data_IF_067496397047
#
_entry.id   IF_067496397047
#
_cell.length_a   1.000
_cell.length_b   1.000
_cell.length_c   1.000
_cell.angle_alpha   90.00
_cell.angle_beta   90.00
_cell.angle_gamma   90.00
#
_symmetry.space_group_name_H-M   'P 1'
#
loop_
_entity.id
_entity.type
_entity.pdbx_description
1 polymer ?
#
# COMPACT_ATOMS: atom_id res chain seq x y z
N UNK A 1 63.42 42.51 -28.02
CA UNK A 1 62.27 43.20 -27.20
C UNK A 1 61.96 41.37 -26.88
N UNK A 2 62.39 40.28 -27.31
CA UNK A 2 61.29 39.08 -27.03
C UNK A 2 61.67 39.06 -25.27
N UNK A 3 63.17 38.87 -25.10
CA UNK A 3 63.05 38.85 -23.22
C UNK A 3 63.02 39.50 -22.80
N UNK A 4 62.74 40.63 -22.68
CA UNK A 4 61.87 41.58 -21.46
C UNK A 4 60.50 41.50 -21.26
N UNK A 5 59.87 41.04 -22.22
CA UNK A 5 58.76 40.38 -22.42
C UNK A 5 57.91 38.69 -21.39
N UNK A 6 59.05 38.24 -21.55
CA UNK A 6 59.52 36.83 -21.23
C UNK A 6 59.60 36.95 -19.93
N UNK A 7 60.61 37.70 -18.94
CA UNK A 7 61.05 37.94 -18.16
C UNK A 7 59.76 38.71 -17.31
N UNK A 8 59.14 39.71 -17.97
CA UNK A 8 58.51 40.55 -16.98
C UNK A 8 56.34 39.02 -17.07
N UNK A 9 56.69 38.06 -17.86
CA UNK A 9 55.04 37.45 -17.61
C UNK A 9 55.86 36.48 -16.38
N UNK A 10 57.29 36.00 -16.41
CA UNK A 10 57.41 34.91 -15.64
C UNK A 10 56.93 35.82 -14.08
N UNK A 11 57.75 37.17 -13.97
CA UNK A 11 57.12 38.09 -12.56
C UNK A 11 55.71 38.14 -12.62
N UNK A 12 55.56 38.38 -13.61
CA UNK A 12 53.54 38.32 -13.50
C UNK A 12 52.84 37.25 -12.49
N UNK A 13 53.33 35.95 -13.32
CA UNK A 13 53.21 34.74 -13.20
C UNK A 13 53.44 34.12 -11.26
N UNK A 14 54.71 34.35 -10.92
CA UNK A 14 55.06 34.49 -9.58
C UNK A 14 54.46 35.17 -8.05
N UNK A 15 53.99 36.27 -8.88
CA UNK A 15 53.37 37.19 -8.26
C UNK A 15 51.95 36.99 -7.72
N UNK A 16 51.43 36.50 -9.22
CA UNK A 16 49.92 36.02 -9.02
C UNK A 16 50.04 34.37 -8.32
N UNK A 17 50.94 33.36 -7.95
CA UNK A 17 51.22 32.13 -7.17
C UNK A 17 51.43 32.34 -6.20
N UNK A 18 51.99 33.69 -5.90
CA UNK A 18 52.26 34.27 -4.16
C UNK A 18 50.69 34.64 -4.23
N UNK A 19 50.36 35.21 -4.74
CA UNK A 19 48.62 35.95 -3.78
C UNK A 19 47.86 34.52 -4.09
N UNK A 20 48.03 33.71 -4.62
CA UNK A 20 47.32 32.33 -4.29
C UNK A 20 47.53 31.91 -3.47
N UNK A 21 48.66 31.33 -3.02
CA UNK A 21 49.04 30.77 -1.51
C UNK A 21 48.48 31.26 -0.39
N UNK A 22 48.94 32.83 -0.75
CA UNK A 22 48.42 33.91 0.37
C UNK A 22 47.33 33.76 0.73
N UNK A 23 46.70 33.29 -0.63
CA UNK A 23 44.63 33.73 0.07
C UNK A 23 44.49 32.25 0.24
N UNK A 24 44.58 31.42 -0.45
CA UNK A 24 44.41 29.94 0.21
C UNK A 24 44.67 29.55 1.35
N UNK A 25 46.01 29.60 2.09
CA UNK A 25 46.59 29.34 3.35
C UNK A 25 45.32 29.52 3.96
N UNK A 26 44.87 30.97 4.74
CA UNK A 26 43.48 31.43 5.74
C UNK A 26 42.32 30.26 5.14
N UNK A 27 42.04 30.08 4.18
CA UNK A 27 40.91 29.63 2.94
C UNK A 27 41.19 28.12 3.88
N UNK A 28 42.43 27.56 4.15
CA UNK A 28 42.69 26.07 4.39
C UNK A 28 42.49 26.00 5.89
N UNK A 29 43.26 27.43 6.35
CA UNK A 29 42.49 26.51 8.15
C UNK A 29 41.18 27.20 8.26
N UNK A 30 40.93 27.97 7.79
CA UNK A 30 39.17 27.79 8.38
C UNK A 30 38.33 26.63 8.26
N UNK A 31 38.43 26.24 6.95
CA UNK A 31 38.02 24.83 6.61
C UNK A 31 38.30 23.53 7.37
N UNK A 32 39.61 23.52 7.66
CA UNK A 32 40.09 22.59 8.97
C UNK A 32 39.37 23.08 10.01
N UNK A 33 39.36 24.29 10.35
CA UNK A 33 38.40 24.43 11.57
C UNK A 33 36.64 24.34 11.72
N UNK A 34 36.32 24.70 10.73
CA UNK A 34 35.12 24.50 10.51
C UNK A 34 34.78 22.76 10.17
N UNK A 35 35.55 21.96 9.67
CA UNK A 35 35.63 20.47 9.56
C UNK A 35 35.81 19.82 11.00
N UNK A 36 36.81 20.48 11.55
CA UNK A 36 37.07 19.94 13.42
C UNK A 36 35.65 19.96 14.09
N UNK A 37 35.39 21.27 14.00
CA UNK A 37 33.93 21.69 15.21
C UNK A 37 32.85 21.35 14.66
N UNK A 38 32.62 20.73 13.21
CA UNK A 38 31.43 20.06 13.09
C UNK A 38 31.42 18.49 12.79
N UNK A 39 32.55 18.17 13.17
CA UNK A 39 33.26 16.87 13.61
C UNK A 39 32.48 16.67 15.02
N UNK A 40 33.16 17.70 16.03
CA UNK A 40 32.98 17.56 17.29
C UNK A 40 31.67 17.84 17.93
N UNK A 41 30.94 18.83 17.14
CA UNK A 41 29.34 19.08 17.06
C UNK A 41 28.36 17.92 16.71
N UNK A 42 29.03 17.30 15.55
CA UNK A 42 28.37 15.80 15.25
C UNK A 42 27.81 15.02 15.59
N UNK A 43 29.29 14.36 16.42
CA UNK A 43 29.46 13.61 17.37
C UNK A 43 28.88 14.02 19.01
N UNK A 44 28.69 14.84 19.48
CA UNK A 44 28.20 15.81 20.56
C UNK A 44 26.19 15.40 19.83
N UNK A 45 25.80 16.18 19.48
CA UNK A 45 24.50 15.61 18.89
C UNK A 45 24.01 14.72 18.50
N UNK A 46 24.62 13.66 17.79
CA UNK A 46 24.56 11.74 17.55
C UNK A 46 24.18 11.46 19.34
N UNK A 47 25.27 11.74 19.88
CA UNK A 47 24.67 11.14 21.62
C UNK A 47 23.54 12.14 22.07
N UNK A 48 23.15 13.02 21.69
CA UNK A 48 21.86 13.39 22.34
C UNK A 48 20.55 12.79 21.58
N UNK A 49 20.60 13.04 19.99
CA UNK A 49 19.59 11.91 19.67
C UNK A 49 19.43 10.41 20.21
N UNK A 50 20.55 10.00 20.37
CA UNK A 50 20.57 8.48 21.00
C UNK A 50 20.14 8.38 22.33
N UNK A 51 20.35 9.77 23.10
CA UNK A 51 19.60 9.45 24.40
C UNK A 51 17.98 9.53 24.46
N UNK A 52 17.57 10.63 23.88
CA UNK A 52 16.26 10.91 23.25
C UNK A 52 15.63 9.60 22.63
N UNK A 53 16.44 9.12 21.42
CA UNK A 53 15.78 7.72 20.77
C UNK A 53 15.39 6.77 21.81
N UNK A 54 16.37 6.33 22.63
CA UNK A 54 16.48 5.54 23.81
C UNK A 54 15.32 5.78 24.87
N UNK A 55 15.32 7.02 25.45
CA UNK A 55 14.14 7.19 26.17
C UNK A 55 13.15 7.37 25.92
N UNK A 56 12.54 7.22 24.44
CA UNK A 56 11.41 7.11 23.88
C UNK A 56 10.99 6.10 23.67
N UNK A 57 11.73 4.64 24.05
CA UNK A 57 11.70 3.30 23.55
C UNK A 57 11.55 2.47 22.42
N UNK A 58 11.87 3.41 21.84
CA UNK A 58 12.42 3.26 19.91
C UNK A 58 13.05 1.87 19.69
N UNK A 59 13.70 0.99 20.61
CA UNK A 59 14.62 0.18 20.27
C UNK A 59 13.02 -1.13 20.82
N UNK A 60 12.36 -0.61 21.54
CA UNK A 60 11.47 -1.36 21.93
C UNK A 60 10.34 -1.61 20.25
N UNK A 61 9.98 -0.54 20.44
CA UNK A 61 9.15 -0.12 19.18
C UNK A 61 9.85 -1.15 17.56
N UNK A 62 10.94 -1.26 17.73
CA UNK A 62 11.75 -1.92 16.09
C UNK A 62 11.58 -2.82 16.73
N UNK A 63 12.24 -3.41 17.62
CA UNK A 63 12.02 -5.15 18.42
C UNK A 63 10.17 -5.46 18.00
N UNK A 64 9.05 -4.89 18.10
CA UNK A 64 7.89 -5.00 17.76
C UNK A 64 7.69 -5.58 16.46
N UNK A 65 8.34 -4.38 15.99
CA UNK A 65 7.62 -4.83 13.95
C UNK A 65 8.48 -4.96 13.38
N UNK A 66 9.45 -6.42 13.84
CA UNK A 66 9.76 -6.82 13.50
C UNK A 66 11.26 -7.21 12.45
N UNK A 67 11.71 -5.94 12.54
CA UNK A 67 12.38 -5.11 11.47
C UNK A 67 13.99 -5.88 11.96
N UNK A 68 13.95 -5.80 13.46
CA UNK A 68 15.06 -6.81 13.67
C UNK A 68 15.27 -7.84 13.30
N UNK A 69 14.46 -8.55 13.57
CA UNK A 69 13.69 -10.03 13.17
C UNK A 69 14.21 -10.30 11.48
N UNK A 70 13.70 -9.54 11.23
CA UNK A 70 13.95 -9.46 9.30
C UNK A 70 15.53 -8.99 8.75
N UNK A 71 16.16 -8.19 9.37
CA UNK A 71 17.56 -8.11 8.89
C UNK A 71 18.45 -9.40 9.77
N UNK A 72 18.03 -9.95 11.13
CA UNK A 72 18.71 -10.83 11.37
C UNK A 72 18.83 -11.96 10.55
N UNK A 73 17.84 -12.66 9.89
CA UNK A 73 17.28 -13.37 8.65
C UNK A 73 18.43 -12.77 7.54
N UNK A 74 19.08 -11.64 7.39
CA UNK A 74 19.43 -11.25 6.09
C UNK A 74 21.36 -10.92 6.52
N UNK A 75 21.86 -11.91 8.19
CA UNK A 75 22.54 -11.70 8.47
C UNK A 75 22.97 -10.29 9.01
N UNK A 76 22.21 -9.00 8.70
CA UNK A 76 22.58 -7.99 9.72
C UNK A 76 21.90 -7.76 10.99
N UNK A 77 23.06 -7.46 11.51
CA UNK A 77 22.58 -7.12 13.01
C UNK A 77 22.08 -5.84 12.93
N UNK A 78 20.61 -5.41 13.13
CA UNK A 78 19.93 -4.36 12.88
C UNK A 78 19.98 -3.37 14.26
N UNK A 79 20.86 -2.67 14.34
CA UNK A 79 20.59 -1.25 15.11
C UNK A 79 19.55 0.08 15.16
N UNK A 80 18.53 -0.03 15.17
CA UNK A 80 17.55 0.73 14.29
C UNK A 80 17.88 2.03 14.90
N UNK A 81 18.12 2.02 16.59
CA UNK A 81 18.48 3.61 16.91
C UNK A 81 20.14 4.31 16.99
N UNK A 82 21.10 2.83 16.10
CA UNK A 82 22.09 3.44 16.00
C UNK A 82 22.31 4.01 14.51
N UNK A 83 20.91 3.53 13.68
CA UNK A 83 20.72 3.77 12.43
C UNK A 83 20.62 5.46 12.01
N UNK A 84 19.12 5.42 13.19
CA UNK A 84 19.64 7.04 13.12
C UNK A 84 19.75 7.76 13.75
N UNK A 85 20.68 7.84 15.14
CA UNK A 85 22.26 8.13 15.43
C UNK A 85 22.64 8.69 14.23
N UNK A 86 23.55 7.70 13.15
CA UNK A 86 23.97 7.63 12.32
C UNK A 86 23.74 8.69 11.14
N UNK A 87 22.49 8.52 10.87
CA UNK A 87 21.72 9.58 10.06
C UNK A 87 22.03 11.16 10.64
N UNK A 88 21.35 11.40 11.66
CA UNK A 88 21.50 12.68 12.45
C UNK A 88 22.82 13.13 12.57
N UNK A 89 24.06 12.06 12.56
CA UNK A 89 25.36 12.33 12.88
C UNK A 89 26.33 12.73 11.74
N UNK A 90 25.88 12.14 10.45
CA UNK A 90 26.11 12.39 9.14
C UNK A 90 25.20 13.65 8.46
N UNK A 91 24.08 14.00 8.92
CA UNK A 91 23.54 15.06 8.71
C UNK A 91 24.50 16.37 9.30
N UNK A 92 25.35 16.60 10.31
CA UNK A 92 25.76 17.67 10.66
C UNK A 92 27.03 17.47 9.84
N UNK A 93 27.78 16.09 9.70
CA UNK A 93 29.06 16.39 8.97
C UNK A 93 29.22 16.98 7.79
N UNK A 94 27.85 16.63 6.96
CA UNK A 94 27.49 16.60 5.79
C UNK A 94 27.06 18.46 5.75
N UNK A 95 26.77 19.10 6.76
CA UNK A 95 26.49 20.33 6.92
C UNK A 95 27.86 21.40 7.11
N UNK A 96 28.35 20.44 8.34
CA UNK A 96 30.18 21.30 8.25
C UNK A 96 30.92 21.60 7.05
N UNK A 97 30.74 19.94 5.78
CA UNK A 97 31.72 19.76 5.07
C UNK A 97 31.00 20.48 3.69
N UNK A 98 29.78 21.63 3.82
CA UNK A 98 29.17 21.91 2.71
C UNK A 98 29.39 23.33 2.98
N UNK A 99 29.87 24.36 4.62
CA UNK A 99 30.04 24.75 4.87
C UNK A 99 31.95 25.38 4.63
N UNK A 100 32.80 24.23 4.68
CA UNK A 100 33.75 23.61 4.69
C UNK A 100 34.47 24.55 3.15
N UNK A 101 33.68 23.40 2.28
CA UNK A 101 34.02 23.34 0.91
C UNK A 101 33.70 25.37 0.74
N UNK A 102 32.68 25.61 0.94
CA UNK A 102 32.00 26.88 0.43
C UNK A 102 32.88 27.83 0.82
N UNK A 103 33.82 27.52 1.88
CA UNK A 103 35.03 28.56 2.34
C UNK A 103 36.02 28.70 0.99
N UNK A 104 36.36 27.07 0.70
CA UNK A 104 37.28 26.80 -0.51
C UNK A 104 36.80 27.42 -1.73
N UNK A 105 35.72 28.13 -2.02
CA UNK A 105 35.42 28.77 -3.27
C UNK A 105 35.35 27.75 -4.09
N UNK A 106 35.00 25.65 -3.27
CA UNK A 106 34.90 24.73 -4.19
C UNK A 106 33.00 24.95 -4.59
N UNK A 107 32.27 25.52 -5.42
CA UNK A 107 30.62 25.47 -5.82
C UNK A 107 30.16 24.49 -5.95
N UNK A 108 30.98 23.49 -6.87
CA UNK A 108 30.46 22.30 -7.58
C UNK A 108 30.75 20.94 -6.17
N UNK A 109 30.93 21.11 -5.54
CA UNK A 109 31.46 20.04 -4.50
C UNK A 109 30.39 20.33 -3.55
N UNK A 110 30.37 21.88 -3.04
CA UNK A 110 29.28 22.31 -1.98
C UNK A 110 27.74 22.35 -2.77
N UNK A 111 27.47 22.19 -3.78
CA UNK A 111 25.95 21.57 -4.08
C UNK A 111 26.05 20.08 -4.32
N UNK A 112 26.41 19.51 -4.62
CA UNK A 112 26.38 17.77 -4.65
C UNK A 112 26.84 17.39 -3.20
N UNK A 113 27.17 17.90 -2.03
CA UNK A 113 27.03 18.02 -0.55
C UNK A 113 25.72 18.24 -0.18
N UNK A 114 25.16 19.25 -1.02
CA UNK A 114 23.64 19.44 -0.62
C UNK A 114 23.18 18.69 -1.00
N UNK A 115 22.71 18.21 -1.87
CA UNK A 115 21.96 17.65 -2.65
C UNK A 115 22.31 16.47 -1.81
N UNK A 116 23.10 15.34 -1.14
CA UNK A 116 23.10 14.51 -0.27
C UNK A 116 22.47 14.91 1.02
N UNK A 117 23.01 15.99 1.32
CA UNK A 117 21.94 16.91 2.79
C UNK A 117 20.44 16.42 2.75
N UNK A 118 20.14 16.89 1.60
CA UNK A 118 18.43 17.28 1.47
C UNK A 118 18.15 15.40 1.25
N UNK A 119 18.98 14.90 0.91
CA UNK A 119 18.82 13.37 0.59
C UNK A 119 18.41 12.57 2.05
N UNK A 120 19.25 12.84 2.91
CA UNK A 120 19.15 12.08 4.31
C UNK A 120 17.39 12.45 5.09
N UNK A 121 16.90 13.20 5.06
CA UNK A 121 15.33 13.60 5.35
C UNK A 121 14.43 12.23 4.74
N UNK A 122 14.79 11.96 3.41
CA UNK A 122 13.97 10.92 2.91
C UNK A 122 14.09 10.03 3.19
N UNK A 123 15.56 9.40 3.91
CA UNK A 123 16.22 7.92 4.29
C UNK A 123 15.69 7.70 5.85
N UNK A 124 15.63 9.16 6.42
CA UNK A 124 15.07 8.69 7.78
C UNK A 124 13.51 8.57 7.40
N UNK A 125 12.87 9.34 6.54
CA UNK A 125 11.18 8.86 6.48
C UNK A 125 11.40 7.46 6.42
N UNK A 126 12.21 6.89 5.60
CA UNK A 126 11.95 5.77 4.46
C UNK A 126 12.33 4.44 5.76
N UNK A 127 13.18 5.09 6.82
CA UNK A 127 13.35 3.88 8.03
C UNK A 127 12.19 3.73 8.82
N UNK A 128 11.45 5.02 9.09
CA UNK A 128 10.48 5.39 10.56
C UNK A 128 8.94 4.49 9.17
N UNK A 129 9.19 4.53 8.02
CA UNK A 129 7.74 3.64 6.95
C UNK A 129 8.27 2.09 7.23
N UNK A 130 9.78 1.43 7.41
CA UNK A 130 9.74 0.51 7.42
C UNK A 130 9.19 0.13 9.17
N UNK A 131 9.56 0.69 9.73
CA UNK A 131 9.52 0.45 11.08
C UNK A 131 8.00 0.49 11.52
N UNK A 132 7.05 1.55 10.89
CA UNK A 132 5.55 1.15 11.12
C UNK A 132 5.09 0.05 10.14
N UNK A 133 5.39 0.16 9.27
CA UNK A 133 5.16 -0.79 7.83
C UNK A 133 5.01 -2.60 8.73
N UNK A 134 6.10 -2.78 9.11
CA UNK A 134 6.66 -3.98 9.90
C UNK A 134 5.58 -3.82 11.25
N UNK A 135 5.23 -2.92 12.17
CA UNK A 135 4.02 -3.00 13.02
C UNK A 135 2.85 -3.07 12.53
N UNK A 136 2.45 -2.87 11.07
CA UNK A 136 1.50 -3.27 10.52
C UNK A 136 1.10 -4.50 10.11
N UNK A 137 2.28 -5.20 9.81
CA UNK A 137 2.34 -6.16 9.36
C UNK A 137 2.19 -7.12 10.02
N UNK A 138 2.88 -7.58 11.05
CA UNK A 138 2.58 -8.07 12.42
C UNK A 138 1.50 -7.92 13.17
N UNK A 139 0.68 -6.85 13.25
CA UNK A 139 -0.93 -6.50 13.62
C UNK A 139 -1.63 -6.96 12.89
N UNK A 140 -1.65 -6.76 11.23
CA UNK A 140 -2.62 -7.84 10.35
C UNK A 140 -2.48 -9.10 9.93
N UNK A 141 -0.97 -9.29 10.12
CA UNK A 141 -0.96 -11.02 10.70
C UNK A 141 -1.82 -11.92 11.49
N UNK A 142 -1.50 -11.10 12.66
CA UNK A 142 -2.13 -11.48 14.15
C UNK A 142 -3.49 -11.95 13.65
N UNK A 143 -4.19 -10.38 13.36
CA UNK A 143 -5.44 -10.78 13.42
C UNK A 143 -5.81 -11.65 12.22
N UNK A 144 -5.95 -11.78 11.48
CA UNK A 144 -6.00 -12.62 10.06
C UNK A 144 -5.83 -13.99 11.00
N UNK A 145 -4.52 -14.35 11.41
CA UNK A 145 -4.74 -15.85 12.23
C UNK A 145 -5.57 -15.88 12.96
N UNK A 146 -6.08 -14.90 13.93
CA UNK A 146 -7.00 -15.23 14.89
C UNK A 146 -8.17 -15.51 14.25
N UNK A 147 -8.89 -14.56 12.95
CA UNK A 147 -10.05 -14.87 12.63
C UNK A 147 -10.16 -15.99 11.34
N UNK A 148 -9.18 -16.19 10.99
CA UNK A 148 -9.13 -17.71 11.07
C UNK A 148 -8.97 -18.75 11.63
N UNK A 149 -8.62 -18.60 12.51
CA UNK A 149 -8.42 -20.05 13.39
C UNK A 149 -9.72 -20.21 14.02
N UNK A 150 -10.76 -19.29 14.19
CA UNK A 150 -11.79 -20.07 14.33
C UNK A 150 -12.75 -20.14 13.28
N UNK A 151 -12.57 -20.31 12.17
CA UNK A 151 -13.05 -21.03 11.01
C UNK A 151 -12.45 -22.18 10.36
N UNK A 152 -13.21 -23.19 9.51
CA UNK A 152 -12.68 -24.28 9.34
C UNK A 152 -11.98 -24.11 7.73
N UNK A 153 -11.31 -22.76 7.59
CA UNK A 153 -11.35 -22.32 6.36
C UNK A 153 -9.86 -22.12 6.07
N UNK A 154 -8.68 -22.74 5.66
CA UNK A 154 -7.49 -23.00 5.32
C UNK A 154 -6.65 -23.39 6.65
N UNK A 155 -5.39 -22.87 6.49
CA UNK A 155 -3.90 -23.22 7.30
C UNK A 155 -3.94 -21.46 7.83
N UNK A 156 -4.23 -21.17 8.60
CA UNK A 156 -4.50 -19.78 9.65
C UNK A 156 -2.94 -19.49 9.73
N UNK A 157 -1.80 -20.02 9.56
CA UNK A 157 -0.29 -19.65 9.92
C UNK A 157 0.02 -19.41 7.96
N UNK A 158 -0.66 -19.92 7.41
CA UNK A 158 -0.60 -19.70 5.53
C UNK A 158 -1.23 -18.33 5.14
N UNK A 159 -2.12 -18.14 6.23
CA UNK A 159 -3.04 -16.85 5.92
C UNK A 159 -2.03 -15.68 6.23
N UNK A 160 -2.18 -15.66 7.45
CA UNK A 160 -1.07 -14.71 8.43
C UNK A 160 0.41 -14.24 7.65
N UNK A 161 1.11 -15.11 7.20
CA UNK A 161 2.03 -15.30 6.44
C UNK A 161 1.95 -14.55 5.67
N UNK A 162 0.98 -14.89 4.36
CA UNK A 162 1.15 -14.36 3.30
C UNK A 162 0.67 -12.61 3.49
N UNK A 163 -0.83 -12.55 4.45
CA UNK A 163 -0.38 -10.85 4.82
C UNK A 163 0.32 -10.36 5.31
N UNK A 164 1.45 -10.86 6.08
CA UNK A 164 2.75 -10.39 6.50
C UNK A 164 3.29 -10.14 5.48
N UNK A 165 3.43 -10.54 4.39
CA UNK A 165 4.47 -10.72 3.48
C UNK A 165 3.92 -9.67 2.43
N UNK A 166 2.98 -9.92 2.21
CA UNK A 166 2.62 -9.19 1.21
C UNK A 166 2.45 -7.24 1.90
N UNK A 167 1.75 -7.00 3.48
CA UNK A 167 1.96 -5.65 3.96
C UNK A 167 3.67 -5.20 4.14
N UNK A 168 4.80 -6.09 4.22
CA UNK A 168 6.05 -6.18 4.51
C UNK A 168 6.85 -5.14 2.94
N UNK A 169 6.30 -5.99 1.51
CA UNK A 169 6.20 -6.12 0.39
C UNK A 169 5.65 -4.23 -0.12
N UNK A 170 4.51 -4.15 0.15
CA UNK A 170 4.19 -2.89 0.51
C UNK A 170 4.78 -1.76 1.17
N UNK A 171 5.78 -1.71 2.60
CA UNK A 171 6.07 -0.90 3.17
C UNK A 171 7.37 -0.85 2.79
N UNK A 172 8.00 -1.81 1.94
CA UNK A 172 9.76 -1.76 1.16
C UNK A 172 9.46 -0.73 0.25
N UNK A 173 8.40 -0.71 -0.83
CA UNK A 173 8.44 -0.23 -1.60
C UNK A 173 7.70 0.78 -1.37
N UNK A 174 7.05 1.50 -0.40
CA UNK A 174 7.07 2.89 0.39
C UNK A 174 8.39 3.53 0.91
N UNK A 175 8.98 2.76 1.46
CA UNK A 175 10.37 3.33 1.42
C UNK A 175 11.51 3.27 0.34
N UNK A 176 11.08 2.96 -0.67
CA UNK A 176 12.28 2.90 -1.78
C UNK A 176 11.50 4.29 -2.67
N UNK A 177 10.08 4.37 -2.58
CA UNK A 177 9.80 5.51 -3.23
C UNK A 177 10.32 6.48 -2.42
N UNK A 178 10.60 6.48 -1.03
CA UNK A 178 11.21 7.99 -0.14
C UNK A 178 12.48 8.14 -0.47
N UNK A 179 13.52 7.25 -0.90
CA UNK A 179 14.41 7.35 -1.30
C UNK A 179 14.98 8.13 -2.79
N UNK A 180 13.74 8.34 -3.31
CA UNK A 180 13.98 8.69 -4.82
C UNK A 180 14.62 7.72 -5.73
N UNK A 181 15.05 6.59 -5.48
CA UNK A 181 15.55 5.54 -6.39
C UNK A 181 14.48 5.10 -7.33
N UNK A 182 15.04 4.97 -8.88
CA UNK A 182 13.91 4.92 -9.88
C UNK A 182 12.77 5.29 -9.84
N UNK A 183 12.52 5.98 -8.90
CA UNK A 183 10.54 6.36 -8.64
C UNK A 183 9.82 6.35 -9.81
N UNK A 184 10.29 6.31 -10.41
CA UNK A 184 9.62 6.16 -12.11
C UNK A 184 9.43 4.56 -12.80
N UNK A 185 10.41 3.76 -12.27
CA UNK A 185 10.42 1.95 -12.68
C UNK A 185 9.63 1.67 -11.47
N UNK A 186 9.82 1.88 -10.17
CA UNK A 186 9.26 1.30 -8.83
C UNK A 186 7.77 1.82 -9.06
N UNK A 187 7.19 3.16 -9.55
CA UNK A 187 6.13 3.31 -9.22
C UNK A 187 4.86 2.37 -11.00
N UNK A 188 5.98 2.28 -11.77
CA UNK A 188 5.37 1.67 -13.10
C UNK A 188 4.74 0.27 -12.21
N UNK A 189 6.43 -1.02 -11.86
CA UNK A 189 6.01 -1.67 -11.37
C UNK A 189 4.95 -2.24 -10.09
N UNK A 190 4.62 -1.17 -9.15
CA UNK A 190 3.76 -1.00 -8.25
C UNK A 190 2.43 -0.83 -9.02
N UNK A 191 2.12 0.11 -9.92
CA UNK A 191 1.04 0.05 -10.50
C UNK A 191 0.71 -1.17 -11.26
N UNK A 192 1.45 -2.02 -11.93
CA UNK A 192 1.43 -3.05 -12.54
C UNK A 192 1.19 -4.81 -11.88
N UNK A 193 1.52 -4.57 -10.66
CA UNK A 193 1.28 -5.29 -9.60
C UNK A 193 0.25 -5.51 -8.84
N UNK A 194 -0.36 -4.24 -8.00
CA UNK A 194 -1.48 -4.05 -8.15
C UNK A 194 -2.63 -4.18 -8.49
N UNK A 195 -2.66 -3.47 -10.12
CA UNK A 195 -3.39 -3.39 -11.06
C UNK A 195 -3.52 -5.24 -11.75
N UNK A 196 -2.72 -5.66 -11.72
CA UNK A 196 -2.55 -7.21 -11.50
C UNK A 196 -3.51 -8.27 -11.07
N UNK A 197 -3.18 -7.98 -9.77
CA UNK A 197 -3.85 -8.46 -8.63
C UNK A 197 -5.28 -7.89 -8.39
N UNK A 198 -5.83 -6.50 -8.53
CA UNK A 198 -6.95 -6.01 -8.61
C UNK A 198 -7.54 -6.62 -9.81
N UNK A 199 -7.40 -6.95 -10.63
CA UNK A 199 -8.19 -7.65 -11.75
C UNK A 199 -7.87 -8.61 -11.57
N UNK A 200 -7.23 -9.78 -11.49
CA UNK A 200 -6.99 -11.02 -10.52
C UNK A 200 -8.45 -11.10 -9.86
N UNK A 201 -8.29 -10.37 -8.56
CA UNK A 201 -9.20 -10.42 -7.37
C UNK A 201 -10.68 -9.69 -8.27
N UNK A 202 -11.27 -8.88 -8.91
CA UNK A 202 -12.04 -8.43 -9.43
C UNK A 202 -12.84 -9.92 -10.53
N UNK A 203 -11.75 -10.52 -11.17
CA UNK A 203 -12.36 -11.84 -11.77
C UNK A 203 -12.58 -13.05 -11.19
N UNK A 204 -11.85 -12.97 -10.42
CA UNK A 204 -12.09 -14.05 -9.33
C UNK A 204 -13.43 -14.42 -8.77
N UNK A 205 -13.69 -12.93 -8.32
CA UNK A 205 -15.25 -12.99 -7.14
C UNK A 205 -15.96 -12.95 -8.23
N UNK A 206 -16.02 -12.24 -9.62
CA UNK A 206 -16.86 -10.82 -10.91
C UNK A 206 -17.55 -12.54 -11.03
N UNK A 207 -16.83 -13.62 -11.68
CA UNK A 207 -16.53 -14.69 -11.90
C UNK A 207 -17.21 -16.02 -11.30
N UNK A 208 -16.60 -15.88 -10.15
CA UNK A 208 -16.91 -17.15 -9.70
C UNK A 208 -18.21 -16.62 -8.47
N UNK A 209 -18.43 -15.16 -8.20
CA UNK A 209 -19.75 -14.54 -6.98
C UNK A 209 -21.12 -14.68 -8.02
N UNK A 210 -21.10 -14.79 -9.69
CA UNK A 210 -22.03 -14.73 -10.49
C UNK A 210 -23.41 -15.55 -9.83
N UNK A 211 -23.11 -17.10 -9.46
CA UNK A 211 -24.32 -17.73 -9.60
C UNK A 211 -25.07 -17.33 -8.42
N UNK A 212 -24.11 -16.94 -7.21
CA UNK A 212 -24.29 -16.39 -5.79
C UNK A 212 -25.12 -14.65 -6.16
N UNK A 213 -25.02 -14.21 -7.04
CA UNK A 213 -25.58 -12.76 -7.34
C UNK A 213 -26.88 -12.90 -8.11
N UNK A 214 -26.96 -14.04 -8.75
CA UNK A 214 -28.42 -14.20 -9.51
C UNK A 214 -29.40 -14.82 -9.18
N UNK A 215 -28.72 -15.58 -7.79
CA UNK A 215 -29.59 -16.09 -6.92
C UNK A 215 -29.78 -15.00 -5.98
N UNK A 216 -29.52 -14.16 -5.39
CA UNK A 216 -29.89 -13.04 -4.38
C UNK A 216 -31.12 -11.90 -5.36
N UNK A 217 -30.44 -11.72 -7.12
CA UNK A 217 -31.60 -11.10 -7.39
C UNK A 217 -32.73 -11.52 -7.75
N UNK A 218 -32.48 -13.01 -8.36
CA UNK A 218 -33.96 -14.02 -8.11
C UNK A 218 -34.84 -13.68 -7.09
N UNK A 219 -34.04 -13.82 -5.52
CA UNK A 219 -35.33 -13.83 -4.43
C UNK A 219 -35.62 -12.34 -4.22
N UNK A 220 -35.18 -11.13 -5.10
CA UNK A 220 -35.29 -9.67 -4.72
C UNK A 220 -36.45 -9.58 -6.12
N UNK A 221 -36.00 -10.08 -7.38
CA UNK A 221 -37.09 -10.32 -8.80
C UNK A 221 -38.55 -11.03 -8.37
N UNK A 222 -38.48 -11.94 -7.47
CA UNK A 222 -39.84 -12.96 -7.21
C UNK A 222 -41.19 -11.72 -7.22
N UNK A 223 -41.58 -11.30 -7.90
CA UNK A 223 -43.00 -10.55 -7.61
C UNK A 223 -43.79 -11.39 -6.69
N UNK A 224 -44.20 -10.69 -5.25
CA UNK A 224 -45.19 -11.34 -4.43
C UNK A 224 -46.32 -12.10 -4.71
N UNK A 225 -46.29 -11.68 -6.27
CA UNK A 225 -48.09 -12.59 -6.83
C UNK A 225 -47.52 -13.78 -7.86
N UNK A 226 -47.26 -14.98 -7.40
CA UNK A 226 -47.59 -15.97 -8.11
C UNK A 226 -49.20 -16.02 -8.45
N UNK A 227 -49.26 -16.11 -9.71
CA UNK A 227 -50.79 -16.02 -10.11
C UNK A 227 -51.52 -17.34 -10.19
N UNK A 228 -51.99 -17.91 -9.52
CA UNK A 228 -52.43 -18.84 -9.64
C UNK A 228 -52.34 -19.77 -11.30
N UNK A 229 -52.00 -21.09 -11.14
CA UNK A 229 -51.44 -21.84 -12.28
C UNK A 229 -53.05 -22.43 -12.73
N UNK A 230 -52.80 -21.33 -13.68
CA UNK A 230 -54.37 -21.72 -14.70
C UNK A 230 -55.15 -23.05 -14.48
N UNK A 231 -55.91 -23.29 -14.65
CA UNK A 231 -56.25 -24.46 -14.74
C UNK A 231 -56.46 -25.45 -16.11
N UNK A 232 -55.18 -26.49 -15.95
CA UNK A 232 -54.87 -26.99 -17.40
C UNK A 232 -56.61 -27.06 -17.69
N UNK A 233 -56.63 -26.86 -19.29
CA UNK A 233 -57.48 -26.89 -20.10
C UNK A 233 -58.01 -28.51 -20.09
N UNK A 234 -58.93 -28.97 -19.53
CA UNK A 234 -59.10 -30.41 -19.66
C UNK A 234 -59.90 -30.23 -21.15
N UNK A 235 -59.80 -30.99 -21.88
CA UNK A 235 -60.69 -31.30 -23.37
C UNK A 235 -62.00 -31.09 -23.04
N UNK A 236 -62.41 -30.79 -21.91
CA UNK A 236 -64.40 -30.21 -21.49
C UNK A 236 -64.38 -29.03 -21.50
N UNK A 237 -62.80 -28.50 -21.37
CA UNK A 237 -62.75 -26.27 -21.36
C UNK A 237 -63.47 -25.76 -22.04
N UNK A 238 -64.61 -25.12 -21.71
CA UNK A 238 -64.95 -23.87 -22.87
C UNK A 238 -63.86 -23.27 -23.39
N UNK A 239 -63.39 -23.13 -24.34
CA UNK A 239 -62.41 -22.24 -25.27
C UNK A 239 -63.05 -20.91 -25.35
N UNK A 240 -62.60 -19.73 -24.24
CA UNK A 240 -63.02 -18.50 -24.21
C UNK A 240 -62.02 -17.78 -25.45
N UNK A 241 -62.92 -17.54 -26.34
CA UNK A 241 -62.98 -16.95 -27.80
C UNK A 241 -63.01 -15.64 -27.44
N UNK A 242 -62.39 -14.66 -27.58
CA UNK A 242 -62.68 -13.15 -27.37
C UNK A 242 -63.47 -12.78 -25.90
N UNK A 243 -62.77 -13.52 -25.07
CA UNK A 243 -63.47 -12.95 -23.26
C UNK A 243 -64.74 -13.41 -23.14
N UNK A 244 -65.29 -13.94 -23.93
CA UNK A 244 -67.08 -14.14 -24.46
C UNK A 244 -66.89 -15.56 -24.17
N UNK A 245 -68.01 -16.02 -23.21
CA UNK A 245 -68.35 -17.57 -23.28
C UNK A 245 -69.53 -17.84 -24.34
N UNK A 246 -68.78 -18.94 -25.04
CA UNK A 246 -69.64 -19.41 -26.31
C UNK A 246 -71.13 -19.86 -25.57
N UNK A 247 -72.20 -18.97 -26.15
CA UNK A 247 -73.43 -19.45 -25.36
C UNK A 247 -73.97 -20.72 -26.63
N UNK A 248 -73.10 -21.25 -27.10
CA UNK A 248 -73.59 -22.81 -27.75
C UNK A 248 -73.42 -23.88 -27.42
N UNK A 249 -72.85 -23.75 -25.90
CA UNK A 249 -72.43 -25.17 -25.07
C UNK A 249 -72.96 -25.34 -23.47
N UNK A 250 -74.33 -24.47 -23.15
CA UNK A 250 -74.72 -24.51 -21.94
C UNK A 250 -76.44 -25.15 -22.45
N UNK A 251 -76.16 -26.58 -22.61
CA UNK A 251 -77.38 -27.11 -22.46
C UNK A 251 -78.23 -27.40 -21.04
N UNK A 252 -79.20 -26.34 -21.11
CA UNK A 252 -79.96 -26.13 -19.59
C UNK A 252 -80.35 -27.27 -18.91
N UNK A 253 -80.84 -28.52 -20.13
CA UNK A 253 -81.49 -29.94 -19.74
C UNK A 253 -80.57 -30.63 -18.81
N UNK A 254 -79.27 -30.47 -19.61
CA UNK A 254 -78.43 -31.54 -18.84
C UNK A 254 -78.00 -31.08 -17.35
N UNK A 255 -78.53 -29.94 -16.55
CA UNK A 255 -78.27 -29.58 -15.67
C UNK A 255 -79.27 -29.75 -14.84
N UNK A 256 -80.68 -29.75 -15.61
CA UNK A 256 -82.08 -30.28 -14.85
C UNK A 256 -82.01 -30.99 -14.50
N UNK A 257 -81.35 -32.43 -15.32
CA UNK A 257 -81.15 -33.61 -15.12
C UNK A 257 -80.33 -34.08 -13.74
N UNK A 258 -79.14 -33.35 -13.95
CA UNK A 258 -78.18 -33.94 -12.67
C UNK A 258 -78.88 -33.39 -11.39
N UNK A 259 -79.54 -32.13 -11.50
CA UNK A 259 -80.17 -31.47 -9.79
C UNK A 259 -81.56 -32.55 -9.88
N UNK A 260 -81.71 -33.51 -10.18
CA UNK A 260 -82.84 -34.17 -10.29
C UNK A 260 -82.97 -35.54 -9.37
N UNK A 261 -81.60 -36.26 -10.35
CA UNK A 261 -81.21 -36.98 -9.81
C UNK A 261 -80.15 -37.51 -8.69
N UNK A 262 -79.89 -35.95 -7.92
CA UNK A 262 -79.28 -35.83 -6.78
C UNK A 262 -80.25 -35.45 -5.81
N UNK A 263 -81.61 -35.32 -5.88
CA UNK A 263 -82.65 -35.23 -5.36
C UNK A 263 -83.41 -36.15 -5.43
N UNK A 264 -83.10 -36.85 -5.93
CA UNK A 264 -83.82 -38.66 -5.88
C UNK A 264 -82.88 -39.22 -4.80
N UNK A 265 -81.39 -39.27 -5.43
CA UNK A 265 -80.71 -39.74 -4.33
C UNK A 265 -80.97 -39.41 -2.62
N UNK A 266 -80.65 -38.36 -2.25
CA UNK A 266 -80.92 -37.83 -1.37
C UNK A 266 -82.26 -37.82 -0.96
N UNK A 267 -83.48 -38.37 -1.36
CA UNK A 267 -84.85 -38.88 -0.98
C UNK A 267 -84.77 -40.01 -0.45
N UNK A 268 -84.09 -41.21 -1.49
CA UNK A 268 -83.56 -42.06 -1.15
C UNK A 268 -82.93 -42.95 0.01
N UNK A 269 -82.24 -42.22 0.38
CA UNK A 269 -81.40 -42.08 1.42
C UNK A 269 -81.89 -41.85 3.09
N UNK A 270 -82.97 -41.57 2.66
CA UNK A 270 -83.53 -40.90 4.61
C UNK A 270 -85.33 -41.62 4.54
N UNK A 271 -85.68 -42.48 3.95
CA UNK A 271 -86.20 -43.52 4.01
C UNK A 271 -85.20 -44.81 3.89
#
# INVERSE_FOLDING_TARGET
MQARAATGTLRAAASDALDAVVTLLPRIVGFLLVLGLGWLLASLLARGVRAVLQAAGFDDLARRSGVTAFAERLGIRADPTGMVTLLAQWAVRLIALVVAFDLLDLPAVSVLLQRLLLWLPNLAVALVVLVLGGLAANALATLVHRSAAGTRVGNPDLLATITQVAVWVLAVVIALGQLGIAATVVNALIIGVVGAVALASGLAFGLGGRDRAARLLDRWAEPPYRAPPWPEATPDSPVLIDGRIPRSGYDRRRIAREGRDRRAAEGAARG
#
